data_IF_514305105768
#
_entry.id   IF_514305105768
#
_cell.length_a   1.000
_cell.length_b   1.000
_cell.length_c   1.000
_cell.angle_alpha   90.00
_cell.angle_beta   90.00
_cell.angle_gamma   90.00
#
_symmetry.space_group_name_H-M   'P 1'
#
loop_
_entity.id
_entity.type
_entity.pdbx_description
1 polymer ?
#
# COMPACT_ATOMS: atom_id res chain seq x y z
N UNK A 1 -12.78 -6.09 20.56
CA UNK A 1 -12.83 -4.74 20.76
C UNK A 1 -14.07 -3.96 20.52
N UNK A 2 -14.53 -3.03 21.21
CA UNK A 2 -15.27 -1.76 21.02
C UNK A 2 -14.99 -0.53 20.95
N UNK A 3 -15.58 0.43 20.11
CA UNK A 3 -14.96 1.86 20.01
C UNK A 3 -16.53 2.49 19.93
N UNK A 4 -16.34 3.53 21.21
CA UNK A 4 -17.55 4.25 21.66
C UNK A 4 -17.71 5.76 21.49
N UNK A 5 -18.59 6.25 21.59
CA UNK A 5 -18.42 7.24 21.29
C UNK A 5 -18.50 8.25 20.11
N UNK A 6 -17.97 7.31 18.77
CA UNK A 6 -17.14 7.89 17.51
C UNK A 6 -18.10 8.60 16.91
N UNK A 7 -17.65 9.35 15.70
CA UNK A 7 -18.78 10.47 14.55
C UNK A 7 -18.55 9.23 13.30
N UNK A 8 -19.23 8.16 13.15
CA UNK A 8 -18.63 7.20 12.62
C UNK A 8 -18.80 7.56 10.76
N UNK A 9 -17.66 7.34 9.97
CA UNK A 9 -18.40 7.58 8.57
C UNK A 9 -19.09 6.36 7.85
N UNK A 10 -20.21 6.13 7.34
CA UNK A 10 -20.77 5.52 7.26
C UNK A 10 -21.32 5.41 5.26
N UNK A 11 -21.42 4.18 4.79
CA UNK A 11 -21.60 4.31 3.51
C UNK A 11 -22.53 5.08 2.41
N UNK A 12 -23.05 5.49 3.61
CA UNK A 12 -24.60 6.63 3.17
C UNK A 12 -23.44 8.41 2.98
N UNK A 13 -22.22 8.13 3.18
CA UNK A 13 -21.14 9.31 3.13
C UNK A 13 -21.75 10.34 3.82
N UNK A 14 -22.10 9.83 5.36
CA UNK A 14 -22.25 10.83 6.35
C UNK A 14 -21.49 10.44 7.29
N UNK A 15 -21.46 11.20 8.52
CA UNK A 15 -21.22 10.91 10.02
C UNK A 15 -22.86 11.30 10.84
N UNK A 16 -22.47 9.89 11.47
CA UNK A 16 -23.52 9.62 12.39
C UNK A 16 -22.68 9.29 13.76
N UNK A 17 -23.23 9.39 15.24
CA UNK A 17 -22.77 9.24 16.31
C UNK A 17 -23.61 7.79 16.91
N UNK A 18 -22.59 6.60 17.42
CA UNK A 18 -22.09 5.70 17.59
C UNK A 18 -21.07 4.99 18.06
N UNK A 19 -21.54 3.59 18.20
CA UNK A 19 -20.33 2.76 18.59
C UNK A 19 -20.20 2.00 17.20
N UNK A 20 -18.66 0.81 17.31
CA UNK A 20 -18.70 0.26 16.33
C UNK A 20 -17.70 -1.12 17.18
N UNK A 21 -18.11 -2.08 16.91
CA UNK A 21 -17.60 -3.57 17.47
C UNK A 21 -17.06 -4.24 16.36
N UNK A 22 -15.66 -5.03 17.31
CA UNK A 22 -14.66 -5.52 16.08
C UNK A 22 -14.39 -6.77 16.55
N UNK A 23 -14.55 -8.18 15.69
CA UNK A 23 -14.42 -9.28 16.08
C UNK A 23 -13.36 -10.01 15.18
N UNK A 24 -12.63 -10.55 15.44
CA UNK A 24 -11.40 -11.53 14.19
C UNK A 24 -11.17 -10.34 12.83
N UNK A 25 -11.35 -9.23 13.44
CA UNK A 25 -10.64 -8.30 12.36
C UNK A 25 -11.83 -7.89 11.66
N UNK A 26 -12.93 -8.18 11.35
CA UNK A 26 -14.47 -7.58 11.18
C UNK A 26 -14.97 -6.59 11.77
N UNK A 27 -15.70 -6.04 11.60
CA UNK A 27 -16.81 -5.21 12.16
C UNK A 27 -17.92 -5.72 12.18
N UNK A 28 -18.41 -5.77 13.56
CA UNK A 28 -20.11 -6.61 13.77
C UNK A 28 -21.05 -5.61 14.45
N UNK A 29 -22.07 -5.57 14.77
CA UNK A 29 -23.19 -5.00 15.25
C UNK A 29 -23.12 -4.98 16.39
N UNK A 30 -23.18 -3.97 16.74
CA UNK A 30 -23.38 -3.49 18.55
C UNK A 30 -23.99 -3.29 18.90
N UNK A 31 -24.71 -4.51 19.59
CA UNK A 31 -25.71 -5.16 19.90
C UNK A 31 -25.88 -5.43 21.93
N UNK A 32 -26.56 -4.72 22.59
CA UNK A 32 -26.37 -4.91 24.05
C UNK A 32 -24.98 -4.48 24.77
N UNK A 33 -24.81 -4.76 25.88
CA UNK A 33 -23.87 -4.36 26.60
C UNK A 33 -22.52 -5.23 26.02
N UNK A 34 -21.03 -5.17 25.98
CA UNK A 34 -19.94 -5.90 26.06
C UNK A 34 -20.02 -7.10 27.26
N UNK A 35 -19.83 -8.40 26.76
CA UNK A 35 -20.12 -8.97 27.52
C UNK A 35 -18.66 -9.24 27.64
N UNK A 36 -18.26 -9.61 29.49
CA UNK A 36 -16.40 -9.87 29.24
C UNK A 36 -15.66 -8.45 29.69
N UNK A 37 -14.41 -8.65 29.23
CA UNK A 37 -13.10 -8.53 29.12
C UNK A 37 -12.65 -7.79 28.00
N UNK A 38 -13.82 -7.30 27.56
CA UNK A 38 -13.34 -6.86 25.93
C UNK A 38 -12.79 -5.66 26.39
N UNK A 39 -11.73 -5.32 24.87
CA UNK A 39 -11.22 -4.16 25.01
C UNK A 39 -12.19 -2.66 24.65
N UNK A 40 -11.99 -1.51 25.45
CA UNK A 40 -12.95 -0.64 25.02
C UNK A 40 -12.39 0.43 24.97
N UNK A 41 -12.39 1.38 23.77
CA UNK A 41 -12.01 2.40 23.22
C UNK A 41 -13.12 3.61 23.13
N UNK A 42 -12.67 4.78 24.24
CA UNK A 42 -13.71 5.76 24.24
C UNK A 42 -13.04 7.22 23.30
N UNK A 43 -14.01 7.03 22.42
CA UNK A 43 -13.57 7.53 20.95
C UNK A 43 -13.77 9.50 21.54
N UNK A 44 -14.58 10.03 22.33
CA UNK A 44 -14.51 10.97 22.85
C UNK A 44 -15.45 11.68 21.55
N UNK A 45 -16.06 11.29 21.06
CA UNK A 45 -16.48 12.53 19.75
C UNK A 45 -15.71 12.54 18.62
N UNK A 46 -14.18 11.94 18.47
CA UNK A 46 -13.94 11.74 17.58
C UNK A 46 -13.87 11.48 16.23
N UNK A 47 -13.62 11.66 15.06
CA UNK A 47 -13.84 10.86 13.60
C UNK A 47 -13.27 9.63 14.03
N UNK A 48 -14.60 8.48 13.74
CA UNK A 48 -14.08 7.32 12.72
C UNK A 48 -14.38 6.79 11.35
N UNK A 49 -13.28 6.70 10.45
CA UNK A 49 -12.97 6.80 9.14
C UNK A 49 -12.43 5.22 8.55
N UNK A 50 -13.08 4.56 7.55
CA UNK A 50 -12.22 3.88 6.77
C UNK A 50 -10.48 3.96 6.68
N UNK A 51 -9.08 3.15 7.35
CA UNK A 51 -8.20 3.59 7.33
C UNK A 51 -8.12 3.96 5.67
N UNK A 52 -7.25 5.25 5.62
CA UNK A 52 -6.46 5.58 3.98
C UNK A 52 -5.59 4.33 3.30
N UNK A 53 -5.84 4.93 1.71
CA UNK A 53 -5.01 3.79 0.85
C UNK A 53 -3.81 4.64 0.29
N UNK A 54 -2.58 4.70 0.57
CA UNK A 54 -1.80 5.14 -0.73
C UNK A 54 -1.49 4.50 -1.38
N UNK A 55 -1.51 4.57 -2.51
CA UNK A 55 -1.14 3.98 -4.22
C UNK A 55 -0.15 4.41 -4.60
N UNK A 56 0.29 5.58 -4.60
CA UNK A 56 1.57 5.95 -5.06
C UNK A 56 2.77 7.37 -4.22
N UNK A 57 3.41 6.36 -3.83
CA UNK A 57 4.58 7.20 -3.40
C UNK A 57 5.60 6.16 -3.35
N UNK A 58 7.33 6.41 -3.21
CA UNK A 58 8.33 5.67 -3.33
C UNK A 58 9.02 5.37 -1.89
N UNK A 59 8.74 6.12 -0.63
CA UNK A 59 9.31 6.23 0.31
C UNK A 59 9.32 7.03 1.54
N UNK A 60 9.56 7.04 2.46
CA UNK A 60 9.20 8.01 3.57
C UNK A 60 10.68 7.94 4.89
N UNK A 61 10.76 8.84 5.50
CA UNK A 61 11.95 8.84 6.45
C UNK A 61 13.39 8.34 6.08
N UNK A 62 13.75 8.16 4.99
CA UNK A 62 15.28 7.90 4.66
C UNK A 62 15.12 6.70 3.84
N UNK A 63 13.68 5.94 4.18
CA UNK A 63 14.05 4.49 2.99
C UNK A 63 13.12 4.51 1.91
N UNK A 64 13.41 4.19 0.98
CA UNK A 64 12.79 3.62 -0.39
C UNK A 64 12.03 2.44 -0.46
N UNK A 65 11.35 2.02 -1.43
CA UNK A 65 10.59 0.92 -2.17
C UNK A 65 12.35 0.28 -2.50
N UNK A 66 13.00 0.88 -3.45
CA UNK A 66 14.01 0.49 -4.65
C UNK A 66 14.93 0.26 -3.38
N UNK A 67 15.13 0.53 -2.18
CA UNK A 67 16.22 -0.31 -0.78
C UNK A 67 16.22 -1.34 -1.27
N UNK A 68 15.32 -2.45 -1.53
CA UNK A 68 15.20 -3.72 -1.72
C UNK A 68 15.31 -4.52 -0.72
N UNK A 69 14.94 -4.14 0.99
CA UNK A 69 14.98 -4.80 1.69
C UNK A 69 13.91 -4.65 2.68
N UNK A 70 13.71 -5.79 4.06
CA UNK A 70 12.93 -5.77 4.55
C UNK A 70 12.68 -4.40 5.61
N UNK A 71 14.03 -4.22 6.00
CA UNK A 71 14.15 -2.79 6.99
C UNK A 71 13.41 -1.42 6.63
N UNK A 72 13.98 -1.52 5.03
CA UNK A 72 12.97 -0.22 4.38
C UNK A 72 11.38 -0.56 4.29
N UNK A 73 11.32 -1.23 3.98
CA UNK A 73 9.12 -1.72 3.92
C UNK A 73 9.00 -1.62 5.35
N UNK A 74 9.96 -2.04 7.09
CA UNK A 74 9.04 -1.72 8.12
C UNK A 74 9.45 -0.19 8.41
N UNK A 75 10.07 0.51 7.81
CA UNK A 75 10.10 1.95 7.73
C UNK A 75 9.04 2.74 7.87
N UNK A 76 8.78 2.54 6.22
CA UNK A 76 7.73 2.96 5.28
C UNK A 76 6.43 2.32 5.97
N UNK A 77 6.16 1.29 6.21
CA UNK A 77 4.71 0.72 6.62
C UNK A 77 4.14 1.17 8.37
N UNK A 78 5.75 0.96 9.00
CA UNK A 78 5.44 1.69 10.26
C UNK A 78 4.74 3.08 10.56
N UNK A 79 5.55 4.25 9.64
CA UNK A 79 5.25 5.69 9.46
C UNK A 79 3.85 5.66 8.57
N UNK A 80 3.13 5.18 7.47
CA UNK A 80 2.45 5.29 6.80
C UNK A 80 0.98 4.91 7.66
N UNK A 81 1.34 3.80 8.57
CA UNK A 81 0.47 3.68 9.98
C UNK A 81 0.20 4.91 10.67
N UNK A 82 1.45 5.07 10.87
CA UNK A 82 1.50 6.73 12.07
C UNK A 82 0.60 8.01 11.47
N UNK A 83 0.38 8.62 10.41
CA UNK A 83 -0.24 9.22 9.77
C UNK A 83 -1.88 8.49 9.26
N UNK A 84 -2.42 7.27 9.37
CA UNK A 84 -3.67 6.79 9.52
C UNK A 84 -3.72 6.11 8.01
N UNK A 85 -3.24 5.62 7.32
CA UNK A 85 -2.71 5.08 5.76
C UNK A 85 -2.36 3.69 6.81
N UNK A 86 -3.67 2.56 5.98
CA UNK A 86 -3.55 1.33 6.61
C UNK A 86 -3.16 0.44 5.25
N UNK A 87 -3.46 1.15 4.37
CA UNK A 87 -2.78 0.40 3.53
C UNK A 87 -1.87 0.83 2.20
N UNK A 88 -0.93 0.12 1.80
CA UNK A 88 0.49 0.98 1.03
C UNK A 88 0.29 0.00 -0.26
N UNK A 89 0.56 0.77 -1.26
CA UNK A 89 1.39 0.31 -2.57
C UNK A 89 2.46 1.01 -2.55
N UNK A 90 3.48 0.87 -2.45
CA UNK A 90 4.42 1.79 -3.03
C UNK A 90 4.76 2.11 -4.29
N UNK A 91 5.68 2.76 -5.07
CA UNK A 91 6.08 3.09 -6.08
C UNK A 91 7.85 2.53 -6.61
N UNK A 92 8.08 1.71 -7.51
CA UNK A 92 9.32 1.44 -7.74
C UNK A 92 9.82 3.02 -8.41
N UNK A 93 10.74 2.98 -9.22
CA UNK A 93 11.39 4.18 -9.71
C UNK A 93 11.90 3.18 -10.64
N UNK A 94 12.22 3.33 -11.89
CA UNK A 94 12.89 3.37 -13.13
C UNK A 94 14.21 3.24 -13.02
N UNK A 95 14.83 1.63 -12.23
CA UNK A 95 16.30 1.49 -11.92
C UNK A 95 16.84 0.26 -12.86
N UNK A 96 17.63 -0.58 -12.50
CA UNK A 96 18.57 -1.69 -13.59
C UNK A 96 17.88 -2.80 -13.42
N UNK A 97 17.25 -3.53 -14.30
CA UNK A 97 16.73 -5.03 -14.13
C UNK A 97 16.77 -5.58 -13.52
N UNK A 98 18.27 -5.72 -12.70
CA UNK A 98 18.58 -6.85 -12.09
C UNK A 98 18.16 -6.83 -10.99
N UNK A 99 18.30 -5.28 -10.48
CA UNK A 99 18.09 -4.68 -9.05
C UNK A 99 16.17 -4.55 -8.92
N UNK A 100 15.73 -4.01 -9.98
CA UNK A 100 14.32 -4.27 -9.29
C UNK A 100 13.76 -5.39 -9.50
N UNK A 101 14.58 -6.61 -10.01
CA UNK A 101 13.95 -8.16 -9.63
C UNK A 101 13.90 -8.46 -8.40
N UNK A 102 15.38 -8.02 -7.65
CA UNK A 102 15.59 -8.42 -6.30
C UNK A 102 14.62 -7.47 -5.57
N UNK A 103 14.27 -6.33 -5.93
CA UNK A 103 13.24 -5.45 -4.82
C UNK A 103 12.12 -5.92 -5.25
N UNK A 104 11.65 -6.88 -5.89
CA UNK A 104 10.51 -7.02 -6.32
C UNK A 104 10.59 -8.73 -5.30
N UNK A 105 11.50 -9.51 -5.33
CA UNK A 105 11.52 -10.52 -4.32
C UNK A 105 11.54 -10.30 -3.31
N UNK A 106 12.04 -9.48 -2.24
CA UNK A 106 11.92 -8.81 -1.27
C UNK A 106 10.35 -8.02 -0.75
N UNK A 107 9.72 -7.52 -2.21
CA UNK A 107 8.85 -7.09 -1.39
C UNK A 107 7.44 -8.97 -1.58
N UNK A 108 8.04 -9.57 -2.34
CA UNK A 108 6.99 -10.64 -2.38
C UNK A 108 7.10 -11.79 -1.15
N UNK A 109 8.12 -11.56 -0.43
CA UNK A 109 8.64 -12.12 0.49
C UNK A 109 8.47 -11.29 2.22
N UNK A 110 8.10 -10.51 2.09
CA UNK A 110 7.49 -9.62 2.91
C UNK A 110 6.78 -9.88 4.02
N UNK A 111 6.91 -10.01 5.01
CA UNK A 111 6.13 -10.59 6.13
C UNK A 111 5.41 -9.26 7.02
N UNK A 112 4.36 -9.48 7.05
CA UNK A 112 3.67 -7.98 8.02
C UNK A 112 3.94 -8.03 9.24
N UNK A 113 4.45 -6.38 9.51
CA UNK A 113 5.21 -6.55 11.31
C UNK A 113 4.46 -5.44 12.12
N UNK A 114 3.16 -4.95 12.04
CA UNK A 114 2.49 -4.13 12.54
C UNK A 114 2.27 -2.66 12.47
N UNK A 115 2.33 -2.57 10.74
CA UNK A 115 2.41 -1.31 10.45
C UNK A 115 1.21 -0.97 9.41
N UNK A 116 0.94 -0.80 8.23
CA UNK A 116 -0.06 -0.26 6.99
C UNK A 116 0.67 -1.66 6.40
N UNK A 117 -0.62 -2.63 5.84
CA UNK A 117 -0.39 -3.91 5.33
C UNK A 117 -0.21 -3.28 3.73
N UNK A 118 1.17 -3.88 3.20
CA UNK A 118 1.48 -4.28 2.18
C UNK A 118 0.42 -4.91 0.84
N UNK A 119 -0.14 -4.09 0.26
CA UNK A 119 -1.47 -4.84 -0.96
C UNK A 119 -1.07 -4.63 -1.89
N UNK A 120 -0.07 -4.16 -2.37
CA UNK A 120 0.81 -4.06 -3.74
C UNK A 120 1.36 -3.07 -4.12
N UNK A 121 2.27 -3.26 -5.16
CA UNK A 121 3.14 -2.58 -5.75
C UNK A 121 2.41 -1.77 -7.31
N UNK A 122 3.24 -0.19 -7.28
CA UNK A 122 3.05 0.32 -8.08
C UNK A 122 4.14 0.47 -8.92
N UNK A 123 3.85 -0.21 -10.08
CA UNK A 123 5.11 -0.25 -10.77
C UNK A 123 5.68 0.68 -11.66
N UNK A 124 6.82 1.64 -11.09
CA UNK A 124 6.64 2.97 -11.92
C UNK A 124 8.04 3.06 -13.44
N UNK A 125 7.29 2.71 -14.25
CA UNK A 125 8.66 2.50 -15.45
C UNK A 125 8.77 0.94 -15.07
N UNK A 126 9.92 0.35 -16.10
CA UNK A 126 10.73 0.88 -16.91
C UNK A 126 10.08 1.05 -17.96
N UNK A 127 8.58 0.77 -18.21
CA UNK A 127 7.89 1.07 -19.63
C UNK A 127 7.04 2.10 -19.87
N UNK A 128 7.48 3.07 -19.67
CA UNK A 128 7.51 4.44 -19.80
C UNK A 128 7.91 5.32 -21.06
N UNK A 129 7.35 6.71 -21.33
CA UNK A 129 8.22 7.02 -22.40
C UNK A 129 9.56 7.83 -21.97
N UNK A 130 10.72 8.16 -22.58
CA UNK A 130 11.60 8.67 -22.80
C UNK A 130 11.56 10.24 -22.88
N UNK A 131 10.35 10.92 -23.71
CA UNK A 131 10.21 12.26 -23.53
C UNK A 131 9.55 12.86 -22.53
N UNK A 132 8.84 11.66 -21.72
CA UNK A 132 7.87 11.93 -20.64
C UNK A 132 8.60 12.19 -19.36
N UNK A 133 9.96 11.21 -19.19
CA UNK A 133 10.34 10.92 -18.18
C UNK A 133 10.10 11.30 -16.78
N UNK A 134 10.12 12.26 -16.97
CA UNK A 134 10.52 13.43 -15.40
C UNK A 134 11.75 13.16 -14.97
N UNK A 135 12.17 12.82 -13.83
CA UNK A 135 12.91 12.31 -12.99
C UNK A 135 13.55 11.13 -13.41
N UNK A 136 12.99 10.45 -13.60
CA UNK A 136 13.23 8.11 -13.92
C UNK A 136 13.98 8.62 -14.69
N UNK A 137 14.97 7.86 -14.43
CA UNK A 137 16.65 7.10 -15.09
C UNK A 137 16.58 6.49 -16.68
N UNK A 138 16.89 7.53 -17.68
CA UNK A 138 16.41 7.82 -19.49
C UNK A 138 17.61 6.33 -19.31
N UNK A 139 18.59 5.81 -19.12
CA UNK A 139 19.11 4.76 -19.43
C UNK A 139 18.62 3.62 -18.48
N UNK A 140 17.74 3.39 -18.16
CA UNK A 140 17.25 2.17 -17.68
C UNK A 140 15.73 2.07 -18.11
N UNK A 141 15.21 3.05 -18.77
CA UNK A 141 13.71 2.91 -19.91
C UNK A 141 14.17 1.62 -21.14
N UNK A 142 12.70 1.15 -20.98
CA UNK A 142 12.88 -0.14 -21.60
C UNK A 142 11.52 0.42 -22.48
N UNK A 143 11.58 -0.99 -23.85
CA UNK A 143 9.96 -1.52 -24.38
C UNK A 143 9.04 -2.13 -23.67
N UNK A 144 8.38 -1.89 -23.73
CA UNK A 144 7.10 -3.33 -23.09
C UNK A 144 7.50 -4.49 -23.36
N UNK A 145 7.52 -5.13 -22.57
CA UNK A 145 8.22 -6.34 -22.57
C UNK A 145 7.81 -7.73 -20.98
N UNK A 146 6.87 -7.68 -22.26
CA UNK A 146 5.40 -9.26 -21.22
C UNK A 146 6.15 -10.09 -20.36
N UNK A 147 7.28 -10.65 -20.98
CA UNK A 147 8.27 -11.82 -20.69
C UNK A 147 8.51 -11.48 -19.11
N UNK A 148 9.97 -10.31 -19.32
CA UNK A 148 10.02 -9.50 -18.15
C UNK A 148 9.21 -8.89 -16.88
N UNK A 149 7.96 -8.07 -17.72
CA UNK A 149 7.43 -8.05 -16.08
C UNK A 149 6.44 -9.33 -15.85
N UNK A 150 6.57 -10.97 -16.21
CA UNK A 150 5.97 -11.99 -15.96
C UNK A 150 6.83 -12.16 -14.68
N UNK A 151 8.14 -12.01 -15.08
CA UNK A 151 8.96 -12.49 -14.00
C UNK A 151 9.28 -11.69 -13.05
N UNK A 152 8.99 -10.59 -13.71
CA UNK A 152 8.91 -9.52 -12.10
C UNK A 152 7.25 -10.07 -10.71
N UNK A 153 6.15 -10.09 -11.82
CA UNK A 153 5.00 -10.42 -11.14
C UNK A 153 5.43 -11.63 -10.61
N UNK A 154 5.81 -12.75 -10.97
CA UNK A 154 6.16 -13.72 -10.05
C UNK A 154 7.09 -13.32 -9.08
N UNK A 155 7.99 -13.05 -8.72
CA UNK A 155 8.95 -12.40 -8.06
C UNK A 155 8.69 -11.86 -6.92
N UNK A 156 7.44 -10.68 -7.08
CA UNK A 156 6.94 -10.12 -6.18
C UNK A 156 5.36 -10.77 -6.14
N UNK A 157 5.09 -12.25 -6.03
CA UNK A 157 4.53 -13.32 -5.37
C UNK A 157 2.93 -12.29 -5.56
N UNK A 158 2.70 -11.88 -6.97
CA UNK A 158 1.44 -11.29 -7.44
C UNK A 158 0.87 -9.96 -7.14
N UNK A 159 1.82 -9.37 -5.85
CA UNK A 159 2.02 -7.91 -5.21
C UNK A 159 2.02 -6.73 -6.59
N UNK A 160 2.11 -6.80 -7.86
CA UNK A 160 2.25 -5.64 -8.62
C UNK A 160 0.69 -5.47 -9.23
N UNK A 161 0.07 -4.37 -8.65
CA UNK A 161 -1.46 -4.31 -8.71
C UNK A 161 -1.04 -3.03 -9.48
N UNK A 162 -0.66 -2.15 -9.86
CA UNK A 162 -0.65 -0.85 -10.76
C UNK A 162 0.71 -1.11 -11.81
N UNK A 163 0.67 -0.95 -12.79
CA UNK A 163 1.62 -0.60 -13.65
C UNK A 163 1.87 0.80 -14.67
N UNK A 164 2.35 1.59 -14.58
CA UNK A 164 2.71 2.78 -15.21
C UNK A 164 2.88 2.37 -16.25
N UNK A 165 2.75 2.67 -17.58
CA UNK A 165 2.58 2.39 -19.35
C UNK A 165 2.53 3.31 -19.77
N UNK A 166 3.76 4.07 -20.85
CA UNK A 166 3.67 4.84 -22.46
C UNK A 166 2.45 4.00 -23.45
N UNK A 167 1.58 4.38 -23.38
CA UNK A 167 0.58 3.10 -24.86
C UNK A 167 1.25 3.95 -25.78
N UNK A 168 1.85 5.04 -26.10
CA UNK A 168 2.70 5.13 -27.41
C UNK A 168 4.26 4.83 -27.59
N UNK A 169 4.61 3.96 -26.95
CA UNK A 169 6.13 3.17 -27.03
C UNK A 169 6.09 2.09 -27.54
N UNK A 170 6.49 1.37 -28.43
CA UNK A 170 6.70 0.36 -29.11
C UNK A 170 6.88 -0.74 -27.64
N UNK A 171 5.99 -1.92 -28.52
CA UNK A 171 5.34 -3.09 -27.46
C UNK A 171 3.99 -3.02 -26.79
N UNK A 172 3.69 -1.69 -25.72
CA UNK A 172 2.68 -1.20 -25.25
C UNK A 172 1.32 -1.68 -25.21
N UNK A 173 1.06 -1.99 -26.61
CA UNK A 173 -0.09 -1.81 -27.38
C UNK A 173 -0.34 -4.18 -28.16
#
# INVERSE_FOLDING_TARGET
>A
MRIRNANIYTEEHRFVRGDVAVENGRFVSCTGDPAGEEAVVDAKGMYLIPGLVDIHFHGCKGADMCDGTKEALDVITSYEASVGVTSVCPATMTIPKDELLEVMKNAGSYEYSGGSHLVGINMEGPFISPAKKGAQAAENIMHCDYEYFSRLQKAANGLIKLVDIAPEEPGAM
#
